data_IF_951212214969
#
_entry.id   IF_951212214969
#
_cell.length_a   1.000
_cell.length_b   1.000
_cell.length_c   1.000
_cell.angle_alpha   90.00
_cell.angle_beta   90.00
_cell.angle_gamma   90.00
#
_symmetry.space_group_name_H-M   'P 1'
#
loop_
_entity.id
_entity.type
_entity.pdbx_description
1 polymer ?
#
# COMPACT_ATOMS: atom_id res chain seq x y z
N UNK A 1 -14.90 -3.11 -5.29
CA UNK A 1 -14.86 -4.25 -4.31
C UNK A 1 -16.60 -5.09 -5.27
N UNK A 2 -16.29 -6.33 -5.38
CA UNK A 2 -16.60 -7.20 -6.15
C UNK A 2 -17.97 -7.37 -5.77
N UNK A 3 -19.44 -6.71 -5.90
CA UNK A 3 -20.49 -7.38 -5.62
C UNK A 3 -21.24 -7.75 -6.22
N UNK A 4 -21.08 -9.47 -5.54
CA UNK A 4 -22.13 -10.78 -5.66
C UNK A 4 -23.35 -10.73 -5.38
N UNK A 5 -24.36 -10.98 -6.66
CA UNK A 5 -25.55 -11.35 -6.23
C UNK A 5 -26.39 -9.70 -6.63
N UNK A 6 -25.99 -8.49 -7.16
CA UNK A 6 -26.97 -7.82 -7.52
C UNK A 6 -27.35 -6.92 -6.04
N UNK A 7 -28.85 -5.95 -6.78
CA UNK A 7 -28.95 -5.37 -5.20
C UNK A 7 -30.00 -6.03 -4.47
N UNK A 8 -30.52 -7.43 -4.82
CA UNK A 8 -31.56 -8.54 -3.70
C UNK A 8 -30.55 -9.08 -3.07
N UNK A 9 -29.39 -8.84 -2.76
CA UNK A 9 -28.83 -10.31 -1.94
C UNK A 9 -27.60 -9.19 -1.85
N UNK A 10 -27.62 -8.31 -0.62
CA UNK A 10 -26.29 -8.09 -0.27
C UNK A 10 -25.89 -8.95 1.35
N UNK A 11 -26.70 -9.79 1.89
CA UNK A 11 -25.95 -10.61 2.62
C UNK A 11 -24.99 -11.60 1.92
N UNK A 12 -24.92 -11.98 0.76
CA UNK A 12 -24.03 -12.86 -0.19
C UNK A 12 -22.71 -12.08 -0.14
N UNK A 13 -22.85 -11.02 0.31
CA UNK A 13 -21.56 -9.57 0.00
C UNK A 13 -21.05 -9.96 1.67
N UNK A 14 -21.98 -10.17 2.33
CA UNK A 14 -21.55 -9.88 3.86
C UNK A 14 -21.40 -11.08 4.52
N UNK A 15 -22.00 -12.37 3.77
CA UNK A 15 -21.25 -14.07 4.23
C UNK A 15 -19.38 -13.69 3.56
N UNK A 16 -19.60 -14.00 2.32
CA UNK A 16 -18.71 -13.34 1.53
C UNK A 16 -17.33 -12.86 2.50
N UNK A 17 -17.72 -11.89 2.81
CA UNK A 17 -16.34 -10.97 3.74
C UNK A 17 -16.50 -11.19 4.78
N UNK A 18 -17.28 -11.87 5.61
CA UNK A 18 -17.35 -12.54 7.08
C UNK A 18 -16.73 -13.85 6.73
N UNK A 19 -16.73 -14.44 5.91
CA UNK A 19 -15.78 -15.79 5.50
C UNK A 19 -14.42 -15.50 5.48
N UNK A 20 -14.03 -14.21 4.28
CA UNK A 20 -12.80 -14.22 4.13
C UNK A 20 -12.05 -13.32 5.48
N UNK A 21 -12.47 -12.97 6.43
CA UNK A 21 -12.58 -12.19 8.06
C UNK A 21 -12.00 -13.24 8.68
N UNK A 22 -13.33 -14.30 8.61
CA UNK A 22 -12.91 -15.51 10.02
C UNK A 22 -11.61 -16.74 9.75
N UNK A 23 -11.80 -17.16 7.98
CA UNK A 23 -11.02 -18.04 7.89
C UNK A 23 -9.85 -17.82 6.73
N UNK A 24 -10.17 -16.96 5.41
CA UNK A 24 -9.32 -16.61 4.74
C UNK A 24 -8.12 -16.28 5.06
N UNK A 25 -8.56 -14.80 5.93
CA UNK A 25 -7.27 -14.05 6.59
C UNK A 25 -6.50 -14.90 7.43
N UNK A 26 -7.02 -15.67 8.55
CA UNK A 26 -6.06 -15.96 9.39
C UNK A 26 -5.43 -17.12 9.29
N UNK A 27 -5.83 -18.17 8.04
CA UNK A 27 -5.04 -18.66 7.40
C UNK A 27 -4.38 -18.19 6.29
N UNK A 28 -4.20 -17.21 5.99
CA UNK A 28 -3.03 -16.11 5.41
C UNK A 28 -1.80 -16.31 6.28
N UNK A 29 -2.15 -15.60 7.37
CA UNK A 29 -1.56 -14.87 8.48
C UNK A 29 -0.53 -16.37 8.85
N UNK A 30 -1.38 -17.33 9.05
CA UNK A 30 -0.64 -18.80 9.37
C UNK A 30 -0.25 -19.28 8.72
N UNK A 31 -0.12 -19.08 7.69
CA UNK A 31 0.58 -19.55 6.19
C UNK A 31 1.99 -18.45 6.37
N UNK A 32 1.95 -17.47 6.99
CA UNK A 32 2.97 -16.29 7.05
C UNK A 32 3.63 -16.29 8.02
N UNK A 33 3.16 -16.87 9.51
CA UNK A 33 3.73 -16.91 10.42
C UNK A 33 5.01 -18.11 11.04
N UNK A 34 5.31 -19.40 10.04
CA UNK A 34 6.21 -19.98 9.91
C UNK A 34 7.40 -19.94 8.73
N UNK A 35 6.98 -19.19 8.33
CA UNK A 35 8.44 -19.26 7.40
C UNK A 35 9.78 -18.42 7.98
N UNK A 36 10.64 -19.58 7.91
CA UNK A 36 11.50 -19.09 8.29
C UNK A 36 12.33 -18.36 6.72
N UNK A 37 12.88 -17.29 7.07
CA UNK A 37 13.45 -15.85 6.28
C UNK A 37 14.71 -16.60 5.92
N UNK A 38 14.75 -17.60 5.39
CA UNK A 38 16.23 -18.35 4.85
C UNK A 38 16.82 -17.67 3.55
N UNK A 39 17.25 -16.61 3.78
CA UNK A 39 18.11 -15.37 2.78
C UNK A 39 18.52 -14.15 3.43
N UNK A 40 19.96 -13.60 2.71
CA UNK A 40 20.07 -12.31 3.91
C UNK A 40 19.21 -11.13 3.05
N UNK A 41 19.43 -11.72 1.44
CA UNK A 41 18.87 -10.95 0.64
C UNK A 41 17.46 -10.81 0.50
N UNK A 42 16.31 -11.59 0.86
CA UNK A 42 15.32 -11.70 1.33
C UNK A 42 14.76 -10.46 2.31
N UNK A 43 15.41 -11.11 3.32
CA UNK A 43 15.12 -10.13 4.56
C UNK A 43 15.44 -8.47 4.28
N UNK A 44 16.30 -8.42 3.60
CA UNK A 44 16.97 -6.90 3.29
C UNK A 44 16.16 -6.46 2.32
N UNK A 45 15.36 -7.22 1.66
CA UNK A 45 14.01 -7.04 0.63
C UNK A 45 12.62 -6.74 1.48
N UNK A 46 12.01 -7.44 2.20
CA UNK A 46 11.22 -7.58 2.79
C UNK A 46 11.33 -6.38 4.25
N UNK A 47 12.42 -5.94 4.77
CA UNK A 47 12.96 -4.58 5.01
C UNK A 47 12.81 -3.15 4.59
N UNK A 48 13.19 -3.28 3.22
CA UNK A 48 13.02 -2.14 2.79
C UNK A 48 11.38 -1.99 1.96
N UNK A 49 10.50 -3.00 2.01
CA UNK A 49 9.12 -2.67 1.33
C UNK A 49 8.72 -2.32 2.93
N UNK A 50 8.98 -2.59 3.87
CA UNK A 50 8.68 -2.36 5.46
C UNK A 50 8.54 -0.88 5.46
N UNK A 51 9.91 -0.50 4.92
CA UNK A 51 10.57 1.00 5.68
C UNK A 51 9.95 2.02 4.62
N UNK A 52 9.46 1.56 3.57
CA UNK A 52 8.89 2.75 2.13
C UNK A 52 7.66 2.96 2.50
N UNK A 53 6.67 1.38 3.06
CA UNK A 53 5.27 1.21 3.32
C UNK A 53 4.60 2.63 3.43
N UNK A 54 5.04 3.05 4.56
CA UNK A 54 4.69 4.24 5.47
C UNK A 54 4.76 5.67 4.80
N UNK A 55 5.96 6.12 4.06
CA UNK A 55 5.99 7.47 3.53
C UNK A 55 5.46 7.17 2.02
N UNK A 56 5.44 5.82 1.59
CA UNK A 56 4.10 5.37 0.76
C UNK A 56 2.95 6.16 1.11
N UNK A 57 2.63 5.28 1.50
CA UNK A 57 1.17 5.64 1.65
C UNK A 57 0.39 6.94 2.14
N UNK A 58 1.58 7.94 2.92
CA UNK A 58 1.51 9.46 2.90
C UNK A 58 1.05 9.78 1.75
N UNK A 59 2.00 9.38 0.75
CA UNK A 59 2.44 10.24 -0.49
C UNK A 59 1.65 9.89 -1.34
N UNK A 60 0.98 8.43 -2.13
CA UNK A 60 -0.10 8.37 -2.55
C UNK A 60 -1.20 8.53 -2.82
N UNK A 61 -2.04 8.54 -1.51
CA UNK A 61 -3.33 8.75 -1.19
C UNK A 61 -3.17 9.92 -1.53
N UNK A 62 -2.89 10.85 -0.73
CA UNK A 62 -3.25 12.84 -1.92
C UNK A 62 -3.02 12.67 -3.19
N UNK A 63 -2.05 12.29 -3.88
CA UNK A 63 -1.54 12.62 -4.76
C UNK A 63 -2.67 11.57 -6.16
N UNK A 64 -3.52 10.01 -5.47
CA UNK A 64 -4.42 9.86 -6.31
C UNK A 64 -5.62 10.02 -6.25
N UNK A 65 -6.01 11.11 -5.30
CA UNK A 65 -7.22 12.07 -5.07
C UNK A 65 -7.32 12.90 -5.79
N UNK A 66 -6.35 13.94 -5.67
CA UNK A 66 -5.87 14.66 -6.95
C UNK A 66 -5.89 14.03 -8.58
N UNK A 67 -5.27 13.45 -8.48
CA UNK A 67 -5.39 12.39 -9.89
C UNK A 67 -6.86 11.76 -10.55
N UNK A 68 -7.22 11.19 -9.61
CA UNK A 68 -8.74 11.04 -9.49
C UNK A 68 -9.91 12.01 -10.12
N UNK A 69 -9.63 12.82 -9.27
CA UNK A 69 -10.49 14.39 -9.91
C UNK A 69 -9.71 14.60 -11.36
N UNK A 70 -9.02 14.89 -11.40
CA UNK A 70 -8.87 15.23 -12.99
C UNK A 70 -9.04 13.94 -14.11
N UNK A 71 -9.05 12.70 -13.90
CA UNK A 71 -9.10 11.78 -14.97
C UNK A 71 -10.89 11.69 -15.05
N UNK A 72 -12.00 11.70 -13.89
CA UNK A 72 -13.12 11.05 -13.78
C UNK A 72 -14.25 11.70 -14.41
N UNK A 73 -13.77 13.73 -14.16
CA UNK A 73 -14.89 14.26 -15.18
C UNK A 73 -14.39 14.31 -16.31
N UNK A 74 -13.35 14.04 -16.98
CA UNK A 74 -13.09 14.31 -18.14
C UNK A 74 -12.92 13.00 -19.17
N UNK A 75 -13.75 11.61 -18.78
CA UNK A 75 -14.05 10.58 -19.17
C UNK A 75 -12.98 9.89 -20.26
N UNK A 76 -11.70 10.34 -19.93
CA UNK A 76 -10.59 9.82 -20.58
C UNK A 76 -10.61 8.35 -20.91
N UNK A 77 -10.32 7.92 -21.97
CA UNK A 77 -10.50 6.63 -22.74
C UNK A 77 -8.83 6.06 -21.71
N UNK A 78 -9.01 4.76 -21.33
CA UNK A 78 -7.80 4.19 -20.58
C UNK A 78 -6.71 4.18 -21.35
N UNK A 79 -6.54 4.08 -22.51
CA UNK A 79 -5.75 4.05 -23.64
C UNK A 79 -4.16 5.65 -23.51
N UNK A 80 -5.34 7.09 -22.68
CA UNK A 80 -4.74 8.21 -22.77
C UNK A 80 -4.23 8.34 -21.23
N UNK A 81 -4.90 7.09 -20.24
CA UNK A 81 -4.79 7.37 -19.00
C UNK A 81 -3.55 6.35 -18.43
N UNK A 82 -3.48 5.50 -18.91
CA UNK A 82 -2.00 4.67 -18.32
C UNK A 82 -0.67 5.12 -18.39
N UNK A 83 -0.08 5.61 -19.40
CA UNK A 83 0.81 6.29 -19.38
C UNK A 83 1.56 7.55 -18.03
N UNK A 84 0.08 8.26 -17.70
CA UNK A 84 0.20 9.03 -16.43
C UNK A 84 -0.03 8.72 -15.48
N UNK A 85 -0.17 7.17 -15.77
CA UNK A 85 -1.14 6.32 -14.40
C UNK A 85 0.81 5.81 -14.00
N UNK A 86 1.44 5.09 -14.70
CA UNK A 86 2.76 4.72 -14.47
C UNK A 86 3.37 5.98 -13.71
N UNK A 87 3.49 7.20 -14.67
CA UNK A 87 4.53 8.33 -14.73
C UNK A 87 4.00 9.19 -12.96
N UNK A 88 2.96 8.68 -12.52
CA UNK A 88 2.09 9.00 -11.53
C UNK A 88 2.79 8.02 -10.30
N UNK A 89 2.58 6.66 -10.85
CA UNK A 89 3.24 5.58 -9.92
C UNK A 89 4.57 6.08 -9.18
N UNK A 90 5.27 6.26 -10.36
CA UNK A 90 6.83 6.20 -10.30
C UNK A 90 7.19 7.66 -9.34
N UNK A 91 6.24 8.70 -9.54
CA UNK A 91 6.68 9.91 -9.05
C UNK A 91 6.33 9.71 -7.54
N UNK A 92 5.46 8.77 -7.09
CA UNK A 92 4.68 8.68 -5.59
C UNK A 92 6.01 7.97 -4.91
N UNK A 93 6.31 6.81 -5.50
CA UNK A 93 7.72 5.84 -5.25
C UNK A 93 8.85 6.87 -5.14
N UNK A 94 8.76 7.40 -5.95
CA UNK A 94 10.64 8.21 -5.76
C UNK A 94 10.24 9.22 -4.44
N UNK A 95 9.10 10.12 -4.68
CA UNK A 95 9.15 10.71 -3.39
C UNK A 95 8.59 10.23 -2.16
N UNK A 96 8.36 9.14 -1.84
CA UNK A 96 8.37 8.31 -0.89
C UNK A 96 9.66 7.82 -0.28
N UNK A 97 10.61 7.36 -1.25
CA UNK A 97 11.65 7.13 -0.98
C UNK A 97 12.53 8.70 -0.47
N UNK A 98 12.19 9.46 -1.11
CA UNK A 98 12.93 11.43 -0.72
C UNK A 98 12.39 10.99 1.10
N UNK A 99 11.22 11.26 1.46
CA UNK A 99 10.55 11.19 2.72
C UNK A 99 11.21 10.38 3.46
N UNK A 100 11.38 9.04 3.15
CA UNK A 100 11.99 7.63 4.08
C UNK A 100 13.76 8.68 3.82
N UNK A 101 14.56 9.24 2.70
CA UNK A 101 15.89 9.11 3.16
C UNK A 101 16.12 10.39 3.79
N UNK A 102 15.52 11.13 3.85
CA UNK A 102 15.99 13.12 4.21
C UNK A 102 14.94 13.47 5.14
N UNK A 103 14.17 12.45 5.60
CA UNK A 103 12.93 12.58 6.86
C UNK A 103 13.37 11.67 7.81
N UNK A 104 12.60 10.77 7.61
CA UNK A 104 12.07 9.67 8.22
C UNK A 104 13.54 8.81 9.25
N UNK A 105 14.37 8.41 8.27
CA UNK A 105 15.75 8.08 8.34
C UNK A 105 16.59 9.36 10.21
N UNK A 106 16.25 10.66 8.97
CA UNK A 106 17.33 11.66 10.08
C UNK A 106 16.46 11.68 10.94
N UNK A 107 15.47 11.97 11.09
CA UNK A 107 14.62 12.77 12.12
C UNK A 107 14.62 10.92 13.60
N UNK A 108 14.51 10.13 12.66
CA UNK A 108 14.60 8.92 13.79
C UNK A 108 15.90 8.76 14.13
N UNK A 109 17.18 9.17 13.60
CA UNK A 109 18.69 8.83 14.34
C UNK A 109 18.50 10.04 15.37
N UNK A 110 18.06 11.27 14.80
CA UNK A 110 18.11 12.22 15.60
C UNK A 110 17.49 12.19 17.13
N UNK A 111 15.90 11.41 16.99
CA UNK A 111 15.40 11.09 18.52
C UNK A 111 15.94 9.96 19.13
N UNK A 112 16.81 8.68 18.84
CA UNK A 112 17.06 7.76 19.07
C UNK A 112 18.52 8.58 20.02
N UNK A 113 19.36 9.29 19.47
CA UNK A 113 20.24 9.95 20.38
C UNK A 113 19.90 10.45 21.38
N UNK A 114 18.92 11.50 21.84
CA UNK A 114 17.86 12.42 22.39
C UNK A 114 17.19 11.51 23.44
N UNK A 115 16.88 10.43 23.28
CA UNK A 115 16.32 9.33 24.04
C UNK A 115 16.88 8.62 25.44
N UNK A 116 18.50 7.96 24.44
CA UNK A 116 19.38 7.35 24.79
C UNK A 116 19.78 8.54 26.02
N UNK A 117 19.37 8.91 27.01
CA UNK A 117 20.29 9.49 28.07
C UNK A 117 20.00 9.07 29.51
#
# INVERSE_FOLDING_TARGET
>A
MPRLGGKNHYWLNGLYEALCVIVVFPLIVALGAGGKLSGNLFSKGCDFMGKISYPLYIVHYPVIYLYWNWVTPRHLPWTSVWPSTILIAAFCVMMAYACLKLYDESVRAWLKKKVEI
#
